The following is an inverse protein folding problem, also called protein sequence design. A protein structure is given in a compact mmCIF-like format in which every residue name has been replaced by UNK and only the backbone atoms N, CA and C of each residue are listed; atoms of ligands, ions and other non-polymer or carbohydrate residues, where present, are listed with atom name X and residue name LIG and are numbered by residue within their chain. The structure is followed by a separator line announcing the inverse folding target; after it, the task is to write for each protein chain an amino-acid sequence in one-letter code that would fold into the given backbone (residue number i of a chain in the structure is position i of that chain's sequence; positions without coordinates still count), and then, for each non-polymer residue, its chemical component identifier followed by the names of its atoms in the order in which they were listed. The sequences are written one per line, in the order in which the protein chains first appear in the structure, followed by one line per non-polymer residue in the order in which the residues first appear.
data_IF_141497964470
#
_entry.id   IF_141497964470
#
_cell.length_a   1.000
_cell.length_b   1.000
_cell.length_c   1.000
_cell.angle_alpha   90.00
_cell.angle_beta   90.00
_cell.angle_gamma   90.00
#
_symmetry.space_group_name_H-M   'P 1'
#
loop_
_entity.id
_entity.type
_entity.pdbx_description
1 polymer ?
#
# COMPACT_ATOMS: atom_id res chain seq x y z
N UNK A 1 0.37 8.85 -11.71
CA UNK A 1 -0.88 9.00 -10.08
C UNK A 1 -0.03 9.22 -9.01
N UNK A 2 -0.24 9.88 -7.85
CA UNK A 2 1.34 10.82 -7.37
C UNK A 2 1.02 9.92 -5.83
N UNK A 3 2.42 9.47 -5.86
CA UNK A 3 2.37 8.84 -4.00
C UNK A 3 2.46 9.70 -3.22
N UNK A 4 1.70 9.98 -1.54
CA UNK A 4 1.45 10.85 -1.20
C UNK A 4 3.32 10.91 -0.46
N UNK A 5 3.09 12.14 0.16
CA UNK A 5 4.76 12.63 0.35
C UNK A 5 4.75 12.59 1.56
N UNK A 6 3.66 12.53 2.23
CA UNK A 6 3.86 11.95 3.41
C UNK A 6 4.15 10.61 4.45
N UNK A 7 4.85 9.65 5.33
CA UNK A 7 5.18 8.31 5.41
C UNK A 7 3.47 7.62 6.00
N UNK A 8 2.87 8.36 6.52
CA UNK A 8 1.64 7.65 6.66
C UNK A 8 0.64 7.20 5.06
N UNK A 9 0.77 8.60 3.98
CA UNK A 9 -0.02 8.37 3.32
C UNK A 9 0.67 7.43 2.29
N UNK A 10 1.87 6.78 2.11
CA UNK A 10 2.20 6.09 1.65
C UNK A 10 2.19 4.63 2.17
N UNK A 11 2.12 4.23 3.49
CA UNK A 11 1.78 3.01 4.25
C UNK A 11 0.01 3.08 4.08
N UNK A 12 -0.82 3.69 3.40
CA UNK A 12 -2.13 3.50 2.94
C UNK A 12 -2.30 3.03 2.17
N UNK A 13 -1.23 3.79 0.60
CA UNK A 13 -1.00 3.28 -0.20
C UNK A 13 -0.97 2.49 -0.66
N UNK A 14 0.29 1.80 0.31
CA UNK A 14 0.95 0.31 0.20
C UNK A 14 -0.25 -0.97 0.40
N UNK A 15 -1.05 -0.03 1.48
CA UNK A 15 -1.55 -1.22 2.14
C UNK A 15 -3.09 -1.67 0.84
N UNK A 16 -3.29 -0.05 0.47
CA UNK A 16 -4.46 -0.27 -1.04
C UNK A 16 -4.02 -1.06 -1.99
N UNK A 17 -2.58 -0.95 -2.83
CA UNK A 17 -2.36 -1.61 -3.71
C UNK A 17 -2.17 -2.92 -3.69
N UNK A 18 -1.54 -3.28 -2.20
CA UNK A 18 -1.63 -4.99 -2.08
C UNK A 18 -2.59 -5.62 -2.28
N UNK A 19 -3.79 -5.01 -1.28
CA UNK A 19 -4.97 -5.25 -1.56
C UNK A 19 -5.30 -5.64 -2.65
N UNK A 20 -5.34 -4.97 -3.67
CA UNK A 20 -5.69 -4.60 -5.07
C UNK A 20 -4.96 -6.05 -6.01
N UNK A 21 -4.57 -6.26 -5.69
CA UNK A 21 -2.91 -6.82 -6.32
C UNK A 21 -3.50 -8.27 -6.23
N UNK A 22 -3.46 -8.64 -4.79
CA UNK A 22 -3.83 -10.25 -3.99
C UNK A 22 -5.26 -10.60 -3.94
N UNK A 23 -6.32 -9.48 -3.98
CA UNK A 23 -7.52 -9.74 -3.51
C UNK A 23 -8.23 -9.82 -4.68
N UNK A 24 -8.22 -8.90 -5.47
CA UNK A 24 -9.19 -8.37 -6.65
C UNK A 24 -8.56 -8.55 -8.09
N UNK A 25 -6.78 -9.01 -7.68
CA UNK A 25 -6.71 -9.22 -9.09
C UNK A 25 -6.33 -8.05 -9.81
N UNK A 26 -6.47 -6.72 -9.56
CA UNK A 26 -6.42 -5.61 -10.33
C UNK A 26 -5.02 -5.09 -9.59
N UNK A 27 -4.34 -3.92 -10.62
CA UNK A 27 -3.34 -3.13 -9.92
C UNK A 27 -3.38 -1.89 -10.80
N UNK A 28 -3.01 -0.65 -9.90
CA UNK A 28 -3.64 0.65 -9.74
C UNK A 28 -1.22 1.23 -10.30
N UNK A 29 -0.85 0.63 -9.55
CA UNK A 29 0.55 1.14 -9.59
C UNK A 29 1.40 0.16 -10.66
N UNK A 30 2.41 0.80 -10.79
CA UNK A 30 3.65 0.08 -12.13
C UNK A 30 4.53 -0.82 -10.90
N UNK A 31 5.13 -2.04 -11.45
CA UNK A 31 5.68 -2.50 -10.72
C UNK A 31 6.66 -1.15 -9.95
N UNK A 32 7.60 -0.69 -10.62
CA UNK A 32 8.21 0.37 -10.69
C UNK A 32 8.11 1.25 -9.39
N UNK A 33 6.55 1.86 -9.51
CA UNK A 33 5.94 2.45 -8.23
C UNK A 33 6.02 1.72 -7.15
N UNK A 34 5.33 0.72 -7.11
CA UNK A 34 5.36 0.08 -6.04
C UNK A 34 6.93 -0.38 -5.21
N UNK A 35 7.44 -0.78 -6.13
CA UNK A 35 9.05 -1.08 -5.28
C UNK A 35 9.65 0.44 -4.90
N UNK A 36 9.46 1.52 -5.32
CA UNK A 36 9.54 2.78 -5.09
C UNK A 36 9.35 3.05 -3.51
N UNK A 37 8.11 2.53 -3.63
CA UNK A 37 7.14 3.06 -2.42
C UNK A 37 7.32 1.82 -1.08
N UNK A 38 7.89 0.92 -1.77
CA UNK A 38 8.19 -0.21 -0.53
C UNK A 38 9.47 0.16 0.05
N UNK A 39 10.87 0.82 -0.87
CA UNK A 39 12.15 1.06 -0.27
C UNK A 39 11.93 2.50 0.40
N UNK A 40 10.84 3.08 0.29
CA UNK A 40 10.81 4.28 0.97
C UNK A 40 9.84 3.84 2.22
N UNK A 41 9.00 3.15 2.53
CA UNK A 41 8.52 2.94 3.48
C UNK A 41 9.33 1.82 4.31
N UNK A 42 10.10 1.44 4.14
CA UNK A 42 11.49 1.06 4.92
C UNK A 42 11.99 1.77 5.39
N UNK A 43 12.62 3.06 4.48
CA UNK A 43 13.50 4.02 4.82
C UNK A 43 12.88 5.06 6.33
N UNK A 44 11.41 5.22 5.99
CA UNK A 44 10.77 6.04 6.72
C UNK A 44 9.89 5.11 8.39
N UNK A 45 10.19 3.93 7.95
CA UNK A 45 9.47 3.26 9.17
C UNK A 45 9.21 3.12 10.32
N UNK A 46 10.40 3.81 10.85
CA UNK A 46 10.26 4.37 12.60
C UNK A 46 9.55 5.80 12.57
N UNK A 47 9.43 6.35 11.53
CA UNK A 47 8.75 7.58 11.28
C UNK A 47 6.88 7.62 11.66
N UNK A 48 6.66 6.06 10.58
CA UNK A 48 5.47 6.07 10.59
C UNK A 48 4.36 5.93 11.95
N UNK A 49 3.74 7.08 11.78
CA UNK A 49 2.99 6.63 12.83
C UNK A 49 1.48 6.62 13.00
N UNK A 50 0.49 5.41 12.66
CA UNK A 50 -0.34 4.95 12.08
C UNK A 50 -1.05 4.06 12.68
N UNK A 51 -2.29 3.43 12.93
CA UNK A 51 -2.61 2.38 13.61
C UNK A 51 -2.55 1.03 12.63
N UNK A 52 -2.93 1.10 11.38
CA UNK A 52 -2.54 0.07 10.33
C UNK A 52 -0.65 0.05 10.48
N UNK A 53 -0.21 0.23 10.72
CA UNK A 53 1.06 -0.15 11.12
C UNK A 53 1.32 -1.49 11.49
N UNK A 54 0.89 -1.68 12.07
CA UNK A 54 0.63 -3.41 12.98
C UNK A 54 0.59 -4.09 12.09
N UNK A 55 -0.52 -3.78 11.01
CA UNK A 55 -0.52 -5.10 10.07
C UNK A 55 0.41 -5.38 8.68
N UNK A 56 1.46 -4.71 8.60
CA UNK A 56 2.34 -4.78 8.14
C UNK A 56 3.79 -4.83 9.05
N UNK A 57 5.08 -6.15 9.21
CA UNK A 57 6.07 -6.04 9.09
C UNK A 57 7.32 -5.47 8.12
N UNK A 58 8.40 -5.25 8.75
CA UNK A 58 9.09 -5.05 8.43
C UNK A 58 10.16 -5.12 6.87
N UNK A 59 9.73 -6.84 7.84
CA UNK A 59 10.53 -8.07 6.89
C UNK A 59 9.45 -8.09 5.60
N UNK A 60 8.43 -7.88 5.54
CA UNK A 60 7.50 -8.38 4.56
C UNK A 60 7.75 -7.24 3.69
N UNK A 61 7.63 -5.83 4.15
CA UNK A 61 8.12 -4.50 3.54
C UNK A 61 9.86 -4.91 2.19
N UNK A 62 10.45 -5.62 3.51
CA UNK A 62 11.88 -6.06 3.07
C UNK A 62 11.66 -6.38 1.96
N UNK A 63 10.60 -7.71 2.10
CA UNK A 63 10.84 -8.92 0.86
C UNK A 63 9.37 -8.01 -0.53
N UNK A 64 9.19 -7.03 -0.43
CA UNK A 64 8.29 -6.69 -1.41
C UNK A 64 6.97 -7.50 -1.61
N UNK A 65 6.68 -8.17 -0.19
CA UNK A 65 5.64 -8.97 -0.53
C UNK A 65 4.38 -8.25 0.60
N UNK A 66 2.65 -7.90 0.33
CA UNK A 66 1.58 -7.58 1.09
C UNK A 66 0.86 -9.27 1.56
N UNK A 67 1.75 -10.52 1.23
CA UNK A 67 0.84 -11.71 1.35
C UNK A 67 0.64 -11.92 2.64
N UNK A 68 1.08 -11.29 3.71
CA UNK A 68 0.49 -12.21 4.80
C UNK A 68 -0.19 -10.45 5.82
N UNK A 69 -0.77 -9.98 4.87
CA UNK A 69 -1.85 -8.67 5.52
C UNK A 69 -2.90 -9.45 5.52
N UNK A 70 -3.01 -8.92 6.65
CA UNK A 70 -4.63 -8.96 6.45
C UNK A 70 -5.59 -7.89 6.90
N UNK A 71 -6.29 -7.25 5.34
CA UNK A 71 -6.90 -6.43 5.11
C UNK A 71 -8.51 -5.98 6.08
N UNK A 72 -8.35 -4.78 6.45
CA UNK A 72 -9.39 -4.80 7.31
C UNK A 72 -10.31 -3.59 6.23
N UNK A 73 -11.45 -4.05 6.61
CA UNK A 73 -12.72 -3.75 5.28
C UNK A 73 -12.55 -2.35 5.13
N UNK A 74 -12.01 -1.10 6.01
CA UNK A 74 -11.43 0.10 5.69
C UNK A 74 -10.85 0.19 3.96
N UNK A 75 -9.68 -0.31 4.48
CA UNK A 75 -8.79 -1.26 2.96
C UNK A 75 -9.34 -0.90 2.11
N UNK A 76 -10.59 -2.38 1.88
CA UNK A 76 -11.04 -2.88 0.97
C UNK A 76 -11.63 -1.44 0.40
N UNK A 77 -12.52 -0.77 0.96
CA UNK A 77 -13.31 0.09 1.05
C UNK A 77 -12.54 1.15 0.23
N UNK A 78 -11.38 1.44 0.78
CA UNK A 78 -10.43 2.46 0.49
C UNK A 78 -10.14 2.36 -1.19
N UNK A 79 -9.05 1.28 -1.27
CA UNK A 79 -8.50 0.34 -2.17
C UNK A 79 -9.79 0.37 -3.38
N UNK A 80 -11.00 0.15 -3.71
CA UNK A 80 -11.97 -0.05 -4.50
C UNK A 80 -12.23 1.35 -5.08
N UNK A 81 -12.85 2.21 -4.23
CA UNK A 81 -12.53 3.43 -4.31
C UNK A 81 -11.77 3.81 -5.54
N UNK A 82 -10.79 3.65 -4.58
CA UNK A 82 -9.60 3.92 -5.57
C UNK A 82 -8.76 3.60 -7.04
N UNK A 83 -9.32 2.19 -7.41
CA UNK A 83 -9.47 1.63 -8.49
C UNK A 83 -10.15 2.59 -9.19
N UNK A 84 -11.74 2.42 -8.99
CA UNK A 84 -12.69 3.11 -9.84
C UNK A 84 -12.34 4.76 -10.25
N UNK A 85 -11.59 5.26 -9.14
CA UNK A 85 -10.94 6.86 -9.46
C UNK A 85 -10.20 6.61 -10.76
N UNK A 86 -9.40 5.53 -10.57
CA UNK A 86 -8.01 5.36 -11.56
C UNK A 86 -8.22 5.17 -13.10
N UNK A 87 -9.20 4.07 -13.09
CA UNK A 87 -9.65 3.91 -14.29
C UNK A 87 -10.71 4.81 -15.06
N UNK A 88 -11.33 5.93 -14.25
CA UNK A 88 -12.25 6.53 -15.18
C UNK A 88 -11.54 7.69 -15.57
N UNK A 89 -9.84 7.33 -15.74
CA UNK A 89 -8.99 8.69 -16.20
C UNK A 89 -9.11 8.73 -18.63
#
# INVERSE_FOLDING_TARGET
MTIPDTPNGRLVTYLMSSYLYYVEDVHVLSDCDFDYLCNRLVQEWEQIDHPHKVLVSLEDLRAGTGYAIKYPTIVAGAARRWYRESTKR
#
